data_IF_271105834641
#
_entry.id   IF_271105834641
#
_cell.length_a   1.000
_cell.length_b   1.000
_cell.length_c   1.000
_cell.angle_alpha   90.00
_cell.angle_beta   90.00
_cell.angle_gamma   90.00
#
_symmetry.space_group_name_H-M   'P 1'
#
loop_
_entity.id
_entity.type
_entity.pdbx_description
1 polymer ?
#
# COMPACT_ATOMS: atom_id res chain seq x y z
N UNK A 1 -1.77 0.19 24.73
CA UNK A 1 -2.12 1.04 23.36
C UNK A 1 -1.04 0.02 22.74
N UNK A 2 -2.15 -0.55 21.39
CA UNK A 2 -0.54 -0.97 20.33
C UNK A 2 0.03 -0.41 19.70
N UNK A 3 0.54 0.02 19.09
CA UNK A 3 1.53 0.47 18.47
C UNK A 3 1.48 0.45 16.79
N UNK A 4 1.34 1.63 15.84
CA UNK A 4 0.86 1.46 15.01
C UNK A 4 1.59 0.04 14.23
N UNK A 5 2.89 0.11 14.62
CA UNK A 5 3.01 -0.76 13.97
C UNK A 5 2.91 -2.12 14.11
N UNK A 6 2.44 -2.61 15.37
CA UNK A 6 1.69 -3.70 15.91
C UNK A 6 0.27 -4.08 15.19
N UNK A 7 -0.48 -2.80 15.51
CA UNK A 7 -0.94 -3.03 14.38
C UNK A 7 -1.15 -3.16 13.02
N UNK A 8 -0.24 -2.97 12.03
CA UNK A 8 -0.11 -3.11 10.51
C UNK A 8 0.33 -4.79 10.97
N UNK A 9 1.01 -5.36 11.85
CA UNK A 9 1.91 -6.78 11.83
C UNK A 9 0.92 -8.36 12.25
N UNK A 10 -0.63 -7.75 12.73
CA UNK A 10 -1.33 -8.13 13.47
C UNK A 10 -2.74 -7.83 13.42
N UNK A 11 -3.37 -7.16 12.72
CA UNK A 11 -4.77 -6.90 12.99
C UNK A 11 -4.97 -6.57 10.92
N UNK A 12 -6.38 -6.80 10.77
CA UNK A 12 -6.97 -6.74 9.51
C UNK A 12 -6.94 -5.50 9.04
N UNK A 13 -7.00 -5.24 7.50
CA UNK A 13 -7.14 -4.08 7.22
C UNK A 13 -8.08 -3.48 7.58
N UNK A 14 -9.55 -3.89 8.18
CA UNK A 14 -10.32 -3.38 8.34
C UNK A 14 -10.21 -2.23 9.86
N UNK A 15 -9.47 -3.17 10.64
CA UNK A 15 -8.81 -2.76 11.83
C UNK A 15 -7.96 -1.50 12.22
N UNK A 16 -6.90 -1.24 10.73
CA UNK A 16 -5.88 -0.65 10.94
C UNK A 16 -6.54 0.95 10.55
N UNK A 17 -7.84 0.80 9.16
CA UNK A 17 -8.40 1.82 8.64
C UNK A 17 -8.68 2.88 9.61
N UNK A 18 -9.78 2.03 10.38
CA UNK A 18 -10.43 1.88 11.53
C UNK A 18 -9.81 3.11 12.80
N UNK A 19 -8.43 2.68 12.87
CA UNK A 19 -7.64 3.06 13.96
C UNK A 19 -7.02 4.30 13.20
N UNK A 20 -6.36 4.42 11.74
CA UNK A 20 -6.30 5.88 11.04
C UNK A 20 -7.14 6.61 10.56
N UNK A 21 -8.12 6.53 10.79
CA UNK A 21 -9.27 7.39 10.74
C UNK A 21 -9.78 7.98 11.59
N UNK A 22 -9.75 7.60 12.98
CA UNK A 22 -10.10 7.88 14.37
C UNK A 22 -9.02 7.99 14.75
N UNK A 23 -7.47 8.32 14.32
CA UNK A 23 -6.21 9.10 14.78
C UNK A 23 -6.12 10.54 13.71
N UNK A 24 -7.00 10.09 12.50
CA UNK A 24 -6.94 11.61 11.41
C UNK A 24 -7.93 12.60 12.30
N UNK A 25 -9.19 11.74 12.57
CA UNK A 25 -10.39 12.47 13.32
C UNK A 25 -10.09 12.93 14.40
N UNK A 26 -9.31 12.60 15.25
CA UNK A 26 -9.10 12.79 16.69
C UNK A 26 -7.60 14.19 16.80
N UNK A 27 -6.93 14.61 15.21
CA UNK A 27 -5.91 15.44 14.78
C UNK A 27 -6.48 16.59 14.68
N UNK A 28 -5.31 17.56 15.23
CA UNK A 28 -5.81 18.99 13.91
C UNK A 28 -5.91 19.29 13.09
N UNK A 29 -5.48 17.87 12.14
CA UNK A 29 -5.28 18.05 10.43
C UNK A 29 -6.58 18.33 10.31
N UNK A 30 -6.66 18.53 9.04
CA UNK A 30 -8.04 19.18 8.04
C UNK A 30 -8.63 17.73 7.88
N UNK A 31 -9.75 18.51 7.55
CA UNK A 31 -10.93 16.94 6.87
C UNK A 31 -10.65 15.95 5.78
N UNK A 32 -10.17 17.38 4.48
CA UNK A 32 -9.46 16.97 3.66
C UNK A 32 -7.85 16.14 3.29
N UNK A 33 -7.34 15.91 4.54
CA UNK A 33 -6.49 14.98 4.50
C UNK A 33 -6.96 13.30 4.99
N UNK A 34 -7.61 13.30 6.07
CA UNK A 34 -8.89 12.13 6.39
C UNK A 34 -9.52 11.62 5.20
N UNK A 35 -10.08 12.49 4.40
CA UNK A 35 -10.93 12.05 2.73
C UNK A 35 -9.50 11.39 1.78
N UNK A 36 -8.87 11.85 1.95
CA UNK A 36 -7.63 11.15 0.58
C UNK A 36 -6.53 10.33 1.38
N UNK A 37 -6.39 10.26 2.45
CA UNK A 37 -5.41 9.49 3.53
C UNK A 37 -6.12 7.62 3.40
N UNK A 38 -7.75 8.12 3.75
CA UNK A 38 -7.96 7.06 4.07
C UNK A 38 -8.35 5.78 2.87
N UNK A 39 -8.94 6.31 1.58
CA UNK A 39 -8.84 5.83 0.36
C UNK A 39 -7.59 5.29 -0.22
N UNK A 40 -6.72 5.80 0.44
CA UNK A 40 -5.06 5.41 -0.10
C UNK A 40 -4.71 4.07 1.08
N UNK A 41 -4.61 4.20 2.10
CA UNK A 41 -4.77 3.39 3.38
C UNK A 41 -5.47 2.06 2.72
N UNK A 42 -6.67 2.49 2.58
CA UNK A 42 -7.25 1.07 2.18
C UNK A 42 -6.70 0.18 0.92
N UNK A 43 -6.48 1.04 -0.01
CA UNK A 43 -5.96 0.40 -1.56
C UNK A 43 -4.46 -0.49 -1.14
N UNK A 44 -3.69 0.22 0.16
CA UNK A 44 -2.58 -0.25 0.39
C UNK A 44 -2.72 -1.53 1.11
N UNK A 45 -3.85 -1.70 2.05
CA UNK A 45 -4.15 -2.78 3.01
C UNK A 45 -4.89 -3.88 2.20
N UNK A 46 -5.68 -3.26 1.09
CA UNK A 46 -6.18 -4.44 0.55
C UNK A 46 -5.12 -5.36 -0.04
N UNK A 47 -3.53 -5.20 -0.64
CA UNK A 47 -2.81 -6.25 -1.09
C UNK A 47 -1.98 -6.26 -0.28
N UNK A 48 -1.12 -5.55 0.85
CA UNK A 48 -0.50 -5.81 1.67
C UNK A 48 -0.39 -6.71 2.69
N UNK A 49 -1.59 -6.67 3.33
CA UNK A 49 -2.09 -7.31 4.20
C UNK A 49 -2.09 -9.29 4.02
N UNK A 50 -2.77 -9.21 2.65
CA UNK A 50 -2.85 -10.89 1.70
C UNK A 50 -1.10 -11.17 1.86
N UNK A 51 -0.14 -9.82 1.19
CA UNK A 51 1.16 -10.14 0.95
C UNK A 51 1.97 -10.62 2.71
N UNK A 52 1.29 -9.92 3.15
CA UNK A 52 2.04 -10.36 4.62
C UNK A 52 1.21 -11.52 5.12
N UNK A 53 0.13 -11.63 5.05
CA UNK A 53 -0.23 -13.35 5.79
C UNK A 53 0.18 -14.14 4.49
N UNK A 54 0.46 -14.80 3.51
CA UNK A 54 1.54 -15.28 2.86
C UNK A 54 2.86 -15.16 3.00
N UNK A 55 3.52 -14.21 3.66
CA UNK A 55 4.71 -14.17 4.45
C UNK A 55 5.76 -14.07 3.01
N UNK A 56 5.17 -13.08 2.33
CA UNK A 56 5.39 -12.33 0.91
C UNK A 56 5.93 -10.86 0.61
N UNK A 57 5.80 -10.45 2.10
CA UNK A 57 6.08 -8.77 2.04
C UNK A 57 7.34 -8.25 1.31
N UNK A 58 7.68 -7.62 0.37
CA UNK A 58 9.05 -7.28 -0.06
C UNK A 58 8.35 -5.92 0.03
N UNK A 59 9.75 -4.59 -0.43
CA UNK A 59 9.67 -3.41 -0.94
C UNK A 59 9.75 -2.72 -2.20
N UNK A 60 9.31 -1.41 -2.50
CA UNK A 60 9.49 -0.91 -3.90
C UNK A 60 10.84 -1.58 -4.71
N UNK A 61 11.47 -1.46 -4.43
CA UNK A 61 12.80 -2.50 -4.54
C UNK A 61 12.66 -3.85 -5.33
N UNK A 62 11.76 -4.70 -4.13
CA UNK A 62 11.43 -5.86 -4.68
C UNK A 62 12.28 -6.98 -4.09
N UNK A 63 13.38 -6.12 -2.55
CA UNK A 63 14.04 -7.04 -1.75
C UNK A 63 12.76 -7.18 -0.56
N UNK A 64 13.09 -8.71 -0.12
CA UNK A 64 11.66 -9.45 0.70
C UNK A 64 11.96 -8.57 2.25
N UNK A 65 11.00 -8.43 2.50
CA UNK A 65 10.54 -8.09 4.30
C UNK A 65 10.44 -8.62 5.33
N UNK A 66 10.54 -8.78 6.43
CA UNK A 66 9.77 -9.97 7.89
C UNK A 66 9.12 -9.66 8.08
N UNK A 67 8.95 -8.45 7.99
CA UNK A 67 7.31 -7.52 8.92
C UNK A 67 7.16 -6.32 8.36
N UNK A 68 5.44 -6.36 8.36
CA UNK A 68 4.93 -4.92 8.07
C UNK A 68 4.75 -4.18 8.99
N UNK A 69 5.99 -3.13 8.94
CA UNK A 69 6.23 -1.80 9.59
C UNK A 69 6.07 -0.69 9.14
N UNK A 70 5.94 0.75 9.87
CA UNK A 70 5.43 1.78 9.70
C UNK A 70 6.40 2.66 8.31
N UNK A 71 7.98 2.19 8.38
CA UNK A 71 8.55 2.61 7.13
C UNK A 71 8.23 2.16 6.24
N UNK A 72 7.88 0.15 6.37
CA UNK A 72 7.39 -0.18 4.77
C UNK A 72 5.91 0.18 4.68
N UNK A 73 5.25 0.56 5.25
CA UNK A 73 3.74 1.04 4.79
C UNK A 73 4.19 2.31 4.25
N UNK A 74 4.79 3.26 5.11
CA UNK A 74 4.96 4.33 4.48
C UNK A 74 5.62 4.80 3.07
N UNK A 75 6.60 3.83 2.58
CA UNK A 75 6.61 3.78 1.39
C UNK A 75 6.00 3.32 0.47
N UNK A 76 5.12 2.73 0.68
CA UNK A 76 3.59 2.32 -0.55
C UNK A 76 2.75 3.27 -0.11
N UNK A 77 2.45 4.91 0.22
CA UNK A 77 2.39 6.09 0.31
C UNK A 77 2.35 6.70 -1.30
N UNK A 78 3.35 6.41 -1.54
CA UNK A 78 4.41 6.78 -2.78
C UNK A 78 3.69 6.37 -4.10
N UNK A 79 3.21 7.69 -5.04
CA UNK A 79 2.23 7.06 -5.77
C UNK A 79 3.74 6.15 -7.35
N UNK A 80 4.22 6.55 -7.42
CA UNK A 80 5.21 5.50 -8.13
C UNK A 80 5.50 4.12 -7.52
N UNK A 81 5.93 4.04 -6.45
CA UNK A 81 5.81 2.95 -5.39
C UNK A 81 4.75 2.25 -6.43
N UNK A 82 3.22 2.55 -5.30
CA UNK A 82 1.92 1.84 -5.69
C UNK A 82 1.89 1.33 -6.60
N UNK A 83 1.97 2.18 -7.83
CA UNK A 83 1.65 1.91 -9.35
C UNK A 83 3.08 0.70 -9.50
N UNK A 84 4.01 0.86 -9.41
CA UNK A 84 4.94 -0.23 -9.20
C UNK A 84 4.40 -1.79 -8.92
N UNK A 85 3.77 -1.35 -7.22
CA UNK A 85 3.11 -2.81 -6.67
C UNK A 85 1.98 -3.22 -7.39
N UNK A 86 0.78 -2.72 -7.91
CA UNK A 86 -0.09 -2.96 -9.16
C UNK A 86 0.44 -3.65 -10.20
N UNK A 87 1.54 -3.10 -10.77
CA UNK A 87 1.79 -3.73 -12.02
C UNK A 87 2.55 -5.15 -11.64
N UNK A 88 3.49 -4.88 -10.49
CA UNK A 88 3.68 -6.16 -9.99
C UNK A 88 3.07 -7.05 -9.67
N UNK A 89 2.15 -6.83 -9.15
CA UNK A 89 0.86 -7.90 -9.01
C UNK A 89 0.03 -8.48 -9.85
N UNK A 90 -0.23 -7.65 -10.75
CA UNK A 90 -0.94 -8.02 -11.77
C UNK A 90 -0.03 -8.87 -12.59
N UNK A 91 0.71 -8.63 -12.67
CA UNK A 91 1.94 -9.56 -13.22
C UNK A 91 1.97 -11.08 -12.58
N UNK A 92 2.37 -11.21 -11.51
CA UNK A 92 2.02 -12.11 -10.57
C UNK A 92 0.75 -13.05 -10.33
N UNK A 93 -0.50 -12.25 -10.62
CA UNK A 93 -1.84 -12.82 -10.53
C UNK A 93 -1.58 -13.89 -12.02
N UNK A 94 -1.14 -13.27 -12.97
CA UNK A 94 -1.28 -13.59 -14.22
C UNK A 94 -0.01 -15.17 -14.80
N UNK A 95 1.17 -15.10 -13.67
CA UNK A 95 2.14 -16.12 -14.06
C UNK A 95 1.63 -16.71 -12.70
N UNK A 96 0.94 -16.55 -11.25
CA UNK A 96 0.89 -18.02 -10.72
C UNK A 96 1.61 -17.54 -9.31
N UNK A 97 2.60 -16.79 -9.69
CA UNK A 97 3.73 -17.04 -9.05
C UNK A 97 4.19 -15.01 -8.71
N UNK A 98 4.92 -14.88 -7.99
CA UNK A 98 5.42 -13.39 -6.95
C UNK A 98 6.61 -13.14 -8.27
N UNK A 99 6.30 -12.39 -8.80
CA UNK A 99 7.78 -11.92 -10.09
C UNK A 99 8.14 -10.35 -9.18
N UNK A 100 9.01 -9.95 -10.34
CA UNK A 100 9.85 -8.93 -10.07
C UNK A 100 10.05 -8.49 -8.97
N UNK A 101 10.42 -9.55 -8.14
CA UNK A 101 11.32 -9.47 -6.66
C UNK A 101 12.26 -10.40 -6.52
N UNK A 102 13.07 -10.09 -5.25
CA UNK A 102 13.95 -11.06 -4.86
C UNK A 102 13.84 -11.90 -3.74
N UNK A 103 12.22 -12.67 -3.64
CA UNK A 103 12.00 -13.38 -2.96
C UNK A 103 12.56 -14.91 -3.68
N UNK A 104 13.25 -15.63 -2.81
CA UNK A 104 13.50 -16.82 -3.34
C UNK A 104 12.40 -18.18 -3.90
N UNK A 105 12.42 -18.49 -4.74
CA UNK A 105 11.67 -19.15 -6.11
C UNK A 105 10.65 -20.07 -5.47
N UNK A 106 11.02 -20.70 -4.57
CA UNK A 106 9.86 -21.86 -3.90
C UNK A 106 9.09 -21.06 -2.81
N UNK A 107 9.89 -19.94 -2.26
CA UNK A 107 8.59 -19.26 -1.64
C UNK A 107 7.55 -18.23 -2.30
N UNK A 108 8.19 -17.68 -3.30
CA UNK A 108 7.69 -16.91 -4.46
C UNK A 108 6.30 -18.17 -5.47
N UNK A 109 6.42 -18.91 -5.25
CA UNK A 109 5.62 -20.18 -6.07
C UNK A 109 4.49 -20.57 -5.11
N UNK A 110 4.85 -20.09 -3.98
CA UNK A 110 3.60 -20.53 -3.05
C UNK A 110 2.35 -19.00 -3.13
N UNK A 111 2.55 -18.01 -4.27
CA UNK A 111 2.14 -17.17 -4.26
C UNK A 111 0.55 -17.01 -4.67
N UNK A 112 -0.35 -16.88 -3.76
CA UNK A 112 -1.92 -16.90 -3.91
C UNK A 112 -2.65 -15.62 -4.65
N UNK A 113 -3.07 -15.61 -6.01
CA UNK A 113 -3.48 -14.39 -6.56
C UNK A 113 -4.51 -13.53 -5.62
N UNK A 114 -3.99 -12.48 -5.50
CA UNK A 114 -4.63 -11.20 -5.09
C UNK A 114 -6.16 -10.53 -5.44
N UNK A 115 -6.89 -10.33 -5.00
CA UNK A 115 -8.21 -9.32 -5.70
C UNK A 115 -6.97 -8.03 -5.75
N UNK A 116 -7.06 -7.43 -6.96
CA UNK A 116 -6.60 -5.85 -7.11
C UNK A 116 -7.51 -4.54 -7.33
N UNK A 117 -9.14 -5.09 -7.11
CA UNK A 117 -9.71 -4.65 -7.63
C UNK A 117 -9.89 -3.06 -6.64
N UNK A 118 -9.62 -3.21 -5.56
CA UNK A 118 -9.53 -1.81 -4.51
C UNK A 118 -8.65 -0.77 -5.04
N UNK A 119 -6.95 -1.54 -4.90
CA UNK A 119 -5.98 -1.02 -5.52
C UNK A 119 -6.16 -0.07 -7.01
N UNK A 120 -6.87 -0.99 -8.06
CA UNK A 120 -6.87 -0.45 -9.61
C UNK A 120 -8.27 0.70 -9.34
N UNK A 121 -8.97 0.27 -8.41
CA UNK A 121 -10.06 1.79 -8.70
C UNK A 121 -9.34 2.98 -8.16
N UNK A 122 -7.99 2.89 -6.76
CA UNK A 122 -8.23 3.75 -6.09
C UNK A 122 -6.76 4.22 -7.56
N UNK A 123 -5.31 4.07 -7.81
CA UNK A 123 -4.66 4.15 -8.91
C UNK A 123 -5.47 4.93 -10.22
N UNK A 124 -7.01 4.36 -10.38
CA UNK A 124 -7.31 4.97 -11.97
C UNK A 124 -8.23 6.19 -11.15
N UNK A 125 -8.25 6.84 -10.26
CA UNK A 125 -9.14 7.67 -9.72
C UNK A 125 -7.32 9.33 -9.71
N UNK A 126 -6.21 8.72 -9.30
CA UNK A 126 -5.09 9.43 -9.49
C UNK A 126 -4.72 9.32 -10.78
N UNK A 127 -5.12 8.87 -12.26
CA UNK A 127 -4.68 8.87 -13.25
C UNK A 127 -3.43 8.00 -13.80
N UNK A 128 -3.70 7.02 -13.16
CA UNK A 128 -2.53 6.20 -13.45
C UNK A 128 -3.44 4.91 -14.36
N UNK A 129 -2.88 5.09 -15.70
CA UNK A 129 -3.04 3.83 -16.77
C UNK A 129 -2.63 2.42 -15.93
N UNK A 130 -3.41 1.80 -15.77
CA UNK A 130 -2.80 0.02 -15.63
C UNK A 130 -3.42 -0.94 -16.79
N UNK A 131 -2.85 -0.25 -17.81
CA UNK A 131 -2.82 -0.89 -19.34
C UNK A 131 -1.32 -0.94 -19.37
N UNK A 132 -1.57 0.26 -19.61
CA UNK A 132 -0.14 0.38 -19.83
C UNK A 132 1.19 0.86 -19.25
N UNK A 133 1.50 -0.18 -18.49
CA UNK A 133 2.95 0.78 -17.31
C UNK A 133 4.35 1.90 -17.69
N UNK A 134 3.79 1.89 -19.13
CA UNK A 134 4.85 3.27 -19.53
C UNK A 134 4.40 4.62 -19.34
N UNK A 135 3.30 4.92 -19.19
CA UNK A 135 2.41 5.90 -19.27
C UNK A 135 2.56 6.61 -17.98
N UNK A 136 2.75 8.20 -17.55
CA UNK A 136 3.00 8.43 -16.62
C UNK A 136 1.60 8.89 -16.21
N UNK A 137 1.78 9.70 -14.99
CA UNK A 137 0.41 9.96 -14.15
C UNK A 137 0.59 11.16 -13.66
N UNK A 138 -0.55 12.38 -13.93
CA UNK A 138 -0.45 13.78 -13.65
C UNK A 138 0.23 14.20 -12.48
N UNK A 139 1.54 15.07 -12.43
CA UNK A 139 2.20 15.54 -11.73
C UNK A 139 1.60 16.20 -10.33
N UNK A 140 0.05 16.87 -10.86
CA UNK A 140 -0.52 17.29 -9.16
C UNK A 140 -0.97 15.79 -8.67
N UNK A 141 -1.46 15.00 -8.96
CA UNK A 141 -1.47 13.65 -8.19
C UNK A 141 -0.40 12.94 -7.14
N UNK A 142 0.56 13.03 -8.33
CA UNK A 142 1.69 12.73 -7.33
C UNK A 142 2.64 13.69 -6.00
N UNK A 143 2.03 15.02 -6.14
CA UNK A 143 2.21 16.20 -5.41
C UNK A 143 1.10 15.79 -4.34
N UNK A 144 0.07 15.74 -4.22
CA UNK A 144 -0.79 14.89 -3.45
C UNK A 144 -0.86 13.71 -2.63
N UNK A 145 -0.23 13.16 -2.96
CA UNK A 145 0.23 11.88 -2.43
C UNK A 145 1.75 12.21 -1.44
N UNK A 146 2.44 13.14 -2.23
CA UNK A 146 3.49 13.60 -1.26
C UNK A 146 2.61 14.10 0.32
N UNK A 147 1.83 15.21 0.31
CA UNK A 147 1.00 15.55 1.32
C UNK A 147 0.58 14.18 2.15
N UNK A 148 -0.37 13.75 1.41
CA UNK A 148 -0.71 12.02 2.30
C UNK A 148 -0.11 11.68 3.19
N UNK A 149 1.01 10.78 2.44
CA UNK A 149 2.18 10.62 3.34
C UNK A 149 2.80 11.34 4.22
N UNK A 150 3.10 12.42 4.54
CA UNK A 150 3.54 13.52 5.54
C UNK A 150 2.09 13.10 6.20
N UNK A 151 0.73 13.39 6.22
CA UNK A 151 0.13 13.61 6.89
C UNK A 151 0.03 12.10 7.98
N UNK A 152 0.05 11.09 6.59
CA UNK A 152 0.09 10.10 7.52
C UNK A 152 1.24 9.20 8.39
N UNK A 153 2.77 10.42 8.25
CA UNK A 153 3.52 9.77 9.25
C UNK A 153 3.43 10.81 9.98
N UNK A 154 3.13 11.70 10.59
CA UNK A 154 2.43 12.48 11.25
C UNK A 154 1.74 11.74 12.55
N UNK A 155 0.54 11.15 11.80
CA UNK A 155 -0.10 10.72 12.52
C UNK A 155 0.06 8.90 13.00
N UNK A 156 0.98 8.41 12.17
CA UNK A 156 1.36 7.22 12.77
C UNK A 156 2.74 7.51 13.75
N UNK A 157 3.47 8.31 13.68
CA UNK A 157 4.94 8.52 14.39
C UNK A 157 4.40 9.87 15.62
N UNK A 158 3.51 10.14 15.64
CA UNK A 158 3.40 10.98 16.72
C UNK A 158 3.05 11.11 17.57
#
# INVERSE_FOLDING_TARGET
>A
MKTFTQLLNTASAKEITLELSSALNGSDESPFWADKTIPLADAILSVIIPLRDQNLLFNPEGEPQSDLNTKLFLRWCDLVSLKTLAFTLQKSNTAGKLVRTEIDEDAARRYEPLDLEILATYLGKQGVDLENESVDFPIAHYNLHIGIADTVKKIIQG
#
